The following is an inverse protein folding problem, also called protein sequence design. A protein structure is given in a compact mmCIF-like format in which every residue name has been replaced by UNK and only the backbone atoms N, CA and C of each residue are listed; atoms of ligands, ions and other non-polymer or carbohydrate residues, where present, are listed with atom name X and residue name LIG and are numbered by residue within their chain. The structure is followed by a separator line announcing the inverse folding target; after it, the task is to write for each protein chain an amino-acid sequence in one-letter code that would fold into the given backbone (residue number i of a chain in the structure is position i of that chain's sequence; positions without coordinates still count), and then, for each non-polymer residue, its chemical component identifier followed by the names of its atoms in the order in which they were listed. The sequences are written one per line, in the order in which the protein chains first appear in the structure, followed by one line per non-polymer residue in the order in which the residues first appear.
data_IF_513193336596
#
_entry.id   IF_513193336596
#
_cell.length_a   1.000
_cell.length_b   1.000
_cell.length_c   1.000
_cell.angle_alpha   90.00
_cell.angle_beta   90.00
_cell.angle_gamma   90.00
#
_symmetry.space_group_name_H-M   'P 1'
#
loop_
_entity.id
_entity.type
_entity.pdbx_description
1 polymer ?
#
# COMPACT_ATOMS: atom_id res chain seq x y z
N UNK A 1 14.43 -1.50 -7.45
CA UNK A 1 14.22 -1.00 -6.05
C UNK A 1 14.63 -1.14 -4.85
N UNK A 2 14.63 -0.01 -3.53
CA UNK A 2 15.63 -0.59 -2.77
C UNK A 2 14.16 -0.36 -1.87
N UNK A 3 14.85 -2.08 -1.46
CA UNK A 3 13.78 -2.42 -0.23
C UNK A 3 13.63 -2.05 1.24
N UNK A 4 14.78 -1.69 1.97
CA UNK A 4 14.29 -0.97 2.95
C UNK A 4 13.45 0.09 3.02
N UNK A 5 13.69 1.22 2.03
CA UNK A 5 13.14 2.01 1.85
C UNK A 5 11.42 2.40 1.42
N UNK A 6 11.23 1.04 0.87
CA UNK A 6 9.90 0.72 0.35
C UNK A 6 9.33 -0.05 2.00
N UNK A 7 9.80 -0.81 2.96
CA UNK A 7 9.24 -1.64 3.86
C UNK A 7 9.16 0.07 4.85
N UNK A 8 10.38 0.65 5.02
CA UNK A 8 10.28 2.12 5.76
C UNK A 8 8.93 2.62 5.64
N UNK A 9 8.20 2.95 4.46
CA UNK A 9 7.11 3.58 3.83
C UNK A 9 6.05 3.18 4.19
N UNK A 10 5.48 1.58 3.52
CA UNK A 10 4.86 0.51 4.30
C UNK A 10 4.73 1.01 5.60
N UNK A 11 5.48 0.91 6.36
CA UNK A 11 5.65 0.69 8.30
C UNK A 11 4.70 2.24 8.48
N UNK A 12 4.91 2.93 8.06
CA UNK A 12 4.02 5.01 7.82
C UNK A 12 3.09 4.48 7.64
N UNK A 13 3.08 4.20 6.68
CA UNK A 13 1.19 3.97 6.17
C UNK A 13 0.58 3.09 7.21
N UNK A 14 1.24 1.97 7.54
CA UNK A 14 0.44 0.70 8.58
C UNK A 14 0.33 2.12 9.96
N UNK A 15 1.26 2.83 10.37
CA UNK A 15 1.11 3.18 11.51
C UNK A 15 0.24 4.78 11.72
N UNK A 16 0.16 5.17 10.49
CA UNK A 16 -0.81 6.97 10.07
C UNK A 16 -2.29 5.73 9.93
N UNK A 17 -2.23 4.68 9.36
CA UNK A 17 -3.74 3.69 9.29
C UNK A 17 -4.27 3.73 10.58
N UNK A 18 -3.33 3.01 11.77
CA UNK A 18 -3.44 2.83 12.83
C UNK A 18 -4.25 4.18 13.61
N UNK A 19 -3.59 5.15 13.18
CA UNK A 19 -3.81 6.53 14.39
C UNK A 19 -4.60 7.21 13.34
N UNK A 20 -5.19 6.57 12.09
CA UNK A 20 -6.44 7.34 11.76
C UNK A 20 -7.72 6.75 12.45
N UNK A 21 -7.99 5.52 12.03
CA UNK A 21 -8.99 4.13 13.13
C UNK A 21 -9.34 5.29 14.33
N UNK A 22 -8.89 5.57 15.16
CA UNK A 22 -8.80 6.31 16.34
C UNK A 22 -9.44 7.66 16.34
N UNK A 23 -8.85 8.58 15.07
CA UNK A 23 -9.58 9.99 14.75
C UNK A 23 -10.71 10.02 14.22
N UNK A 24 -11.01 9.04 13.41
CA UNK A 24 -12.37 9.26 12.70
C UNK A 24 -12.31 10.36 11.63
N UNK A 25 -11.42 10.82 10.89
CA UNK A 25 -11.56 11.34 9.67
C UNK A 25 -10.83 10.66 8.32
N UNK A 26 -11.42 10.13 7.71
CA UNK A 26 -11.26 9.27 6.72
C UNK A 26 -10.36 10.55 5.69
N UNK A 27 -11.07 11.65 5.32
CA UNK A 27 -10.02 12.81 4.80
C UNK A 27 -8.78 12.93 4.84
N UNK A 28 -8.32 12.65 6.26
CA UNK A 28 -6.71 12.93 6.63
C UNK A 28 -5.56 12.06 5.70
N UNK A 29 -5.86 10.51 5.75
CA UNK A 29 -5.58 9.66 4.89
C UNK A 29 -5.33 10.38 3.40
N UNK A 30 -6.11 10.49 3.12
CA UNK A 30 -6.65 11.04 1.37
C UNK A 30 -5.93 12.82 0.95
N UNK A 31 -5.84 13.61 1.92
CA UNK A 31 -4.90 14.73 1.72
C UNK A 31 -3.65 14.86 2.24
N UNK A 32 -2.80 13.52 3.09
CA UNK A 32 -1.14 12.86 2.74
C UNK A 32 -0.89 12.68 1.84
N UNK A 33 -1.94 11.15 1.24
CA UNK A 33 -1.01 10.16 0.61
C UNK A 33 -1.92 10.76 -0.93
N UNK A 34 -3.14 11.25 -1.01
CA UNK A 34 -3.65 11.57 -2.20
C UNK A 34 -4.32 10.29 -2.62
N UNK A 35 -5.00 9.33 -1.73
CA UNK A 35 -5.22 8.25 -2.31
C UNK A 35 -6.62 7.51 -0.87
N UNK A 36 -7.81 6.67 -1.12
CA UNK A 36 -8.09 6.29 -0.63
C UNK A 36 -8.01 5.26 0.27
N UNK A 37 -8.07 4.83 1.65
CA UNK A 37 -7.93 3.66 1.91
C UNK A 37 -8.82 3.25 2.62
N UNK A 38 -9.11 2.30 2.50
CA UNK A 38 -10.70 1.47 2.10
C UNK A 38 -10.65 0.05 3.71
N UNK A 39 -11.48 0.03 3.53
CA UNK A 39 -12.32 -1.35 4.45
C UNK A 39 -12.80 -0.32 5.40
N UNK A 40 -13.63 -0.76 6.47
CA UNK A 40 -14.24 -0.36 8.05
C UNK A 40 -12.78 0.43 9.03
N UNK A 41 -11.64 -0.27 8.90
CA UNK A 41 -10.26 0.21 9.79
C UNK A 41 -9.79 1.04 8.57
N UNK A 42 -10.29 1.97 7.52
CA UNK A 42 -9.49 2.26 6.55
C UNK A 42 -8.04 1.84 6.60
N UNK A 43 -7.89 0.37 6.42
CA UNK A 43 -6.79 -0.63 6.76
C UNK A 43 -6.51 -1.05 5.54
N UNK A 44 -7.30 -0.91 4.38
CA UNK A 44 -6.77 -1.49 3.08
C UNK A 44 -6.66 -0.75 2.38
N UNK A 45 -5.90 -1.16 1.14
CA UNK A 45 -5.02 -0.35 0.17
C UNK A 45 -4.31 -1.13 -0.93
N UNK A 46 -4.96 -0.52 -2.48
CA UNK A 46 -4.51 -1.52 -3.61
C UNK A 46 -3.02 -1.33 -3.91
N UNK A 47 -2.02 -2.25 -4.29
CA UNK A 47 -0.90 -2.48 -4.70
C UNK A 47 -0.44 -1.50 -5.63
N UNK A 48 -1.51 -0.73 -6.98
CA UNK A 48 -1.10 0.38 -7.33
C UNK A 48 -1.62 1.38 -6.99
N UNK A 49 -1.83 1.63 -5.76
CA UNK A 49 -2.12 2.97 -5.02
C UNK A 49 -0.68 2.94 -4.31
N UNK A 50 -0.59 1.58 -3.17
CA UNK A 50 0.85 2.34 -2.57
C UNK A 50 2.10 2.79 -3.64
N UNK A 51 2.08 2.04 -5.08
CA UNK A 51 2.93 1.88 -5.89
C UNK A 51 3.01 3.65 -6.42
N UNK A 52 1.91 3.79 -6.32
CA UNK A 52 1.65 5.55 -6.69
C UNK A 52 1.98 6.44 -5.79
N UNK A 53 1.74 6.27 -4.61
CA UNK A 53 2.40 6.91 -3.08
C UNK A 53 3.76 6.94 -3.18
N UNK A 54 4.50 5.07 -3.09
CA UNK A 54 5.61 5.69 -3.49
C UNK A 54 6.46 6.15 -4.51
N UNK A 55 6.10 6.73 -5.46
CA UNK A 55 6.49 7.22 -6.89
C UNK A 55 6.06 8.40 -6.65
N UNK A 56 4.87 9.08 -6.11
CA UNK A 56 5.03 10.60 -5.94
C UNK A 56 4.94 11.02 -4.07
N UNK A 57 4.50 10.38 -3.48
CA UNK A 57 5.08 11.14 -2.18
C UNK A 57 6.70 10.70 -1.73
N UNK A 58 6.66 9.72 -1.83
CA UNK A 58 8.31 9.60 -1.51
C UNK A 58 9.36 9.42 -2.53
N UNK A 59 9.06 10.05 -3.40
CA UNK A 59 9.85 9.93 -5.05
C UNK A 59 10.93 9.27 -5.42
N UNK A 60 10.71 7.82 -4.86
CA UNK A 60 10.80 6.28 -4.77
C UNK A 60 10.71 6.23 -6.73
N UNK A 61 12.24 5.70 -7.08
CA UNK A 61 11.92 5.21 -8.68
C UNK A 61 11.76 3.77 -8.67
N UNK A 62 10.33 2.89 -8.67
CA UNK A 62 9.97 1.77 -7.93
C UNK A 62 9.30 0.97 -9.74
N UNK A 63 9.96 0.26 -10.30
CA UNK A 63 9.55 -0.46 -11.00
C UNK A 63 8.22 -1.07 -10.71
N UNK A 64 7.24 -1.45 -11.42
CA UNK A 64 5.81 -2.42 -11.62
C UNK A 64 5.78 -3.62 -11.09
N UNK A 65 6.76 -4.42 -12.07
CA UNK A 65 6.59 -5.56 -12.41
C UNK A 65 7.39 -5.88 -10.96
N UNK A 66 8.56 -5.29 -10.58
CA UNK A 66 9.82 -5.60 -9.66
C UNK A 66 8.59 -5.36 -7.96
N UNK A 67 8.16 -4.39 -8.45
CA UNK A 67 7.75 -4.28 -6.67
C UNK A 67 6.04 -5.07 -6.53
N UNK A 68 5.63 -5.49 -7.84
CA UNK A 68 4.62 -6.40 -7.55
C UNK A 68 5.02 -7.88 -7.40
N UNK A 69 6.25 -8.24 -7.86
CA UNK A 69 7.09 -9.46 -7.54
C UNK A 69 7.52 -9.43 -6.21
N UNK A 70 7.59 -8.47 -5.35
CA UNK A 70 8.28 -8.56 -4.23
C UNK A 70 7.26 -7.76 -3.09
N UNK A 71 6.44 -7.32 -3.50
CA UNK A 71 5.62 -6.86 -2.63
C UNK A 71 4.53 -8.10 -1.56
N UNK A 72 4.35 -9.40 -1.58
CA UNK A 72 3.87 -10.82 -0.45
C UNK A 72 5.22 -10.72 0.33
N UNK A 73 6.26 -10.59 -0.32
CA UNK A 73 7.43 -10.98 0.70
C UNK A 73 7.46 -10.11 1.73
N UNK A 74 7.43 -9.08 0.92
CA UNK A 74 6.99 -7.38 1.88
C UNK A 74 6.51 -7.53 3.12
N UNK A 75 5.16 -7.63 2.67
CA UNK A 75 4.10 -8.10 3.16
C UNK A 75 4.01 -8.72 4.31
N UNK A 76 4.18 -10.25 4.18
CA UNK A 76 4.69 -11.72 5.00
C UNK A 76 5.81 -10.51 6.19
N UNK A 77 7.02 -10.17 5.94
CA UNK A 77 7.72 -9.30 7.03
C UNK A 77 7.21 -8.51 8.08
N UNK A 78 6.29 -7.67 7.56
CA UNK A 78 5.44 -6.27 8.01
C UNK A 78 4.44 -7.27 8.85
N UNK A 79 3.80 -8.35 8.71
CA UNK A 79 2.45 -8.71 9.36
C UNK A 79 1.47 -8.12 8.35
N UNK A 80 1.32 -8.23 7.46
CA UNK A 80 0.25 -7.88 6.77
C UNK A 80 -0.26 -8.58 5.97
N UNK A 81 -1.45 -8.51 5.39
CA UNK A 81 -1.75 -9.60 4.81
C UNK A 81 -2.57 -8.92 3.36
N UNK A 82 -2.39 -9.61 2.16
CA UNK A 82 -2.81 -9.47 0.92
C UNK A 82 -3.88 -10.54 -0.10
N UNK A 83 -4.54 -10.13 -0.33
CA UNK A 83 -5.39 -10.75 -1.74
C UNK A 83 -5.10 -10.42 -2.89
N UNK A 84 -4.62 -11.30 -4.12
CA UNK A 84 -4.55 -10.96 -5.48
C UNK A 84 -6.18 -10.69 -5.84
N UNK A 85 -6.23 -9.38 -6.35
CA UNK A 85 -7.96 -9.22 -7.12
C UNK A 85 -7.70 -9.60 -8.29
N UNK A 86 -8.40 -11.14 -8.46
CA UNK A 86 -8.64 -11.75 -9.26
C UNK A 86 -9.24 -10.66 -11.04
N UNK A 87 -8.89 -10.77 -12.27
CA UNK A 87 -9.59 -10.39 -13.25
C UNK A 87 -9.67 -9.18 -13.63
N UNK A 88 -9.28 -8.15 -13.01
CA UNK A 88 -9.39 -6.65 -13.81
C UNK A 88 -8.36 -6.02 -14.69
N UNK A 89 -7.17 -6.88 -14.81
CA UNK A 89 -5.81 -6.85 -15.91
C UNK A 89 -5.71 -7.63 -16.56
N UNK A 90 -5.66 -7.84 -17.85
CA UNK A 90 -5.73 -8.89 -18.67
C UNK A 90 -3.79 -8.99 -19.30
N UNK A 91 -3.01 -7.88 -18.41
CA UNK A 91 -1.60 -7.92 -18.72
C UNK A 91 -0.73 -7.93 -17.39
N UNK A 92 -0.07 -8.96 -16.60
CA UNK A 92 1.09 -9.46 -16.26
C UNK A 92 1.28 -8.07 -15.00
N UNK A 93 0.65 -7.20 -14.42
CA UNK A 93 0.94 -7.01 -13.16
C UNK A 93 -0.49 -7.55 -11.94
N UNK A 94 0.27 -8.80 -11.08
CA UNK A 94 -0.89 -8.83 -10.24
C UNK A 94 -1.75 -7.38 -9.59
N UNK A 95 -2.74 -7.06 -9.27
CA UNK A 95 -3.06 -6.19 -8.67
C UNK A 95 -3.43 -6.97 -6.96
N UNK A 96 -2.87 -6.29 -6.43
CA UNK A 96 -3.37 -6.90 -5.05
C UNK A 96 -4.59 -5.66 -3.82
N UNK A 97 -5.00 -6.52 -2.98
CA UNK A 97 -5.71 -5.75 -2.03
C UNK A 97 -4.95 -5.82 -0.84
N UNK A 98 -4.24 -5.00 -0.62
CA UNK A 98 -3.18 -5.01 1.02
C UNK A 98 -4.00 -4.46 2.44
N UNK A 99 -4.12 -5.41 3.16
CA UNK A 99 -4.71 -5.62 4.69
C UNK A 99 -3.20 -5.04 5.42
N UNK A 100 -3.03 -3.32 5.66
CA UNK A 100 -2.25 -3.15 6.42
C UNK A 100 -2.11 -3.35 7.71
N UNK A 101 -3.23 -3.73 8.87
CA UNK A 101 -3.13 -4.55 9.96
C UNK A 101 -4.35 -4.89 10.19
#
# INVERSE_FOLDING_TARGET
MNRDEVISALKELQADSKAFNEKQDPMGLFKKYGVFFLGEKYNLIFSHEILSILQKYYHMDVDIIEFTQELPAICDSLGMTYEPVAELFASAASCFEVALW
#
